data_IF_404316348595
#
_entry.id   IF_404316348595
#
_cell.length_a   1.000
_cell.length_b   1.000
_cell.length_c   1.000
_cell.angle_alpha   90.00
_cell.angle_beta   90.00
_cell.angle_gamma   90.00
#
_symmetry.space_group_name_H-M   'P 1'
#
loop_
_entity.id
_entity.type
_entity.pdbx_description
1 polymer ?
#
# COMPACT_ATOMS: atom_id res chain seq x y z
N UNK A 1 -4.02 19.92 10.56
CA UNK A 1 -3.23 19.91 9.97
C UNK A 1 -3.13 19.22 8.30
N UNK A 2 -2.85 20.34 7.37
CA UNK A 2 -3.07 20.28 6.08
C UNK A 2 -2.19 19.19 5.76
N UNK A 3 -2.68 18.27 5.35
CA UNK A 3 -1.97 17.29 4.33
C UNK A 3 -1.14 18.14 2.90
N UNK A 4 -0.18 18.45 2.89
CA UNK A 4 0.38 19.03 1.33
C UNK A 4 0.95 18.06 0.73
N UNK A 5 -0.05 17.54 -0.32
CA UNK A 5 0.69 16.47 -1.25
C UNK A 5 1.25 17.52 -2.14
N UNK A 6 2.65 17.17 -2.64
CA UNK A 6 3.15 17.87 -3.77
C UNK A 6 3.16 17.42 -4.97
N UNK A 7 2.91 17.57 -6.12
CA UNK A 7 3.03 17.25 -7.24
C UNK A 7 3.97 15.88 -7.53
N UNK A 8 3.37 14.83 -7.85
CA UNK A 8 4.26 13.70 -8.44
C UNK A 8 4.55 13.07 -6.78
N UNK A 9 3.70 13.67 -5.41
CA UNK A 9 3.80 12.46 -4.45
C UNK A 9 2.77 11.53 -4.34
N UNK A 10 3.05 10.35 -4.41
CA UNK A 10 2.08 8.93 -3.93
C UNK A 10 2.00 8.92 -2.77
N UNK A 11 2.96 8.84 -2.06
CA UNK A 11 2.27 8.71 -0.22
C UNK A 11 1.86 10.28 0.09
N UNK A 12 0.03 10.21 0.05
CA UNK A 12 -0.19 11.62 0.95
C UNK A 12 -0.22 11.32 2.15
N UNK A 13 -0.58 10.45 2.72
CA UNK A 13 -1.04 10.27 4.47
C UNK A 13 -0.13 9.33 5.48
N UNK A 14 0.34 8.40 4.56
CA UNK A 14 1.28 7.41 5.28
C UNK A 14 2.37 7.94 5.98
N UNK A 15 2.59 7.79 7.39
CA UNK A 15 4.18 7.62 8.04
C UNK A 15 4.88 8.38 7.67
N UNK A 16 4.39 10.02 7.56
CA UNK A 16 5.04 11.22 6.93
C UNK A 16 5.74 11.72 8.04
N UNK A 17 6.15 11.04 8.94
CA UNK A 17 7.41 11.46 10.53
C UNK A 17 8.70 10.72 10.00
N UNK A 18 8.28 9.71 8.98
CA UNK A 18 9.77 8.61 8.45
C UNK A 18 9.80 8.70 6.88
N UNK A 19 11.33 9.68 7.24
CA UNK A 19 12.27 9.64 5.96
C UNK A 19 12.15 8.81 4.88
N UNK A 20 11.78 7.14 5.04
CA UNK A 20 11.91 6.09 4.63
C UNK A 20 10.67 5.40 5.15
N UNK A 21 9.51 5.43 4.17
CA UNK A 21 8.60 3.69 4.60
C UNK A 21 8.90 2.85 4.71
N UNK A 22 9.37 1.86 5.13
CA UNK A 22 9.96 0.05 4.84
C UNK A 22 8.79 -0.22 5.85
N UNK A 23 8.50 -1.43 5.53
CA UNK A 23 7.70 -2.40 6.16
C UNK A 23 8.46 -3.88 5.78
N UNK A 24 8.98 -4.20 7.00
CA UNK A 24 9.58 -6.22 6.95
C UNK A 24 8.71 -6.86 7.95
N UNK A 25 8.62 -7.92 7.22
CA UNK A 25 7.51 -9.12 7.40
C UNK A 25 8.43 -10.33 7.21
N UNK A 26 8.75 -11.17 8.37
CA UNK A 26 9.43 -12.30 8.50
C UNK A 26 8.09 -13.26 7.36
N UNK A 27 8.85 -14.04 6.67
CA UNK A 27 8.27 -15.10 5.75
C UNK A 27 7.38 -16.18 6.40
N UNK A 28 8.04 -16.71 7.37
CA UNK A 28 7.53 -17.53 8.18
C UNK A 28 5.89 -17.42 8.90
N UNK A 29 5.81 -16.07 9.50
CA UNK A 29 4.86 -15.50 9.82
C UNK A 29 3.98 -14.95 8.89
N UNK A 30 4.01 -15.27 7.56
CA UNK A 30 2.47 -15.11 6.70
C UNK A 30 1.43 -15.71 6.81
N UNK A 31 0.52 -15.41 6.29
CA UNK A 31 -0.48 -16.60 5.91
C UNK A 31 -0.10 -16.84 5.10
N UNK A 32 -1.19 -18.10 4.42
CA UNK A 32 -1.00 -18.94 3.28
C UNK A 32 -0.87 -18.13 2.03
N UNK A 33 -2.04 -16.99 2.09
CA UNK A 33 -1.77 -16.01 1.40
C UNK A 33 -2.14 -14.69 1.76
N UNK A 34 -1.04 -13.41 1.62
CA UNK A 34 -0.49 -12.51 2.28
C UNK A 34 -0.46 -11.32 0.57
N UNK A 35 -1.64 -10.59 1.10
CA UNK A 35 -1.53 -9.46 0.01
C UNK A 35 -1.53 -8.04 -0.02
N UNK A 36 -0.72 -7.60 -0.09
CA UNK A 36 0.08 -6.15 0.32
C UNK A 36 0.05 -4.83 -0.67
N UNK A 37 -0.66 -3.88 0.09
CA UNK A 37 -0.84 -2.62 -0.56
C UNK A 37 0.71 -2.04 -1.71
N UNK A 38 0.86 -1.52 -2.62
CA UNK A 38 1.48 -0.72 -3.39
C UNK A 38 1.20 0.55 -3.83
N UNK A 39 -0.23 0.78 -3.95
CA UNK A 39 -0.67 1.99 -4.29
C UNK A 39 -1.09 3.00 -3.14
N UNK A 40 -0.27 2.90 -1.72
CA UNK A 40 -0.36 3.85 -0.74
C UNK A 40 -1.73 4.63 -0.53
N UNK A 41 -2.54 3.79 -0.41
CA UNK A 41 -4.28 4.16 -0.42
C UNK A 41 -5.00 3.67 0.92
N UNK A 42 -4.72 2.43 1.36
CA UNK A 42 -4.45 1.38 2.11
C UNK A 42 -4.68 1.84 3.54
N UNK A 43 -5.74 1.89 4.30
CA UNK A 43 -6.06 2.02 5.34
C UNK A 43 -5.59 1.47 6.43
N UNK A 44 -5.41 -0.32 6.08
CA UNK A 44 -4.15 -1.42 6.85
C UNK A 44 -3.12 -1.81 5.98
N UNK A 45 -2.48 -0.65 5.77
CA UNK A 45 -1.04 -0.49 4.82
C UNK A 45 0.41 -1.12 5.72
N UNK A 46 1.02 -1.98 5.80
CA UNK A 46 1.72 -2.32 4.46
C UNK A 46 0.39 -3.68 3.60
N UNK A 47 -0.75 -3.89 4.59
CA UNK A 47 -1.29 -4.94 3.86
C UNK A 47 -2.81 -3.82 2.86
N UNK A 48 -2.89 -4.88 1.81
CA UNK A 48 -3.91 -4.16 0.67
C UNK A 48 -5.78 -4.62 1.54
N UNK A 49 -6.40 -3.71 1.54
CA UNK A 49 -7.70 -3.67 1.87
C UNK A 49 -8.99 -3.34 0.65
N UNK A 50 -8.35 -3.10 -0.64
CA UNK A 50 -9.01 -2.95 -1.78
C UNK A 50 -9.12 -0.94 -2.50
N UNK A 51 -8.56 -0.67 -1.55
CA UNK A 51 -8.79 0.79 -1.59
C UNK A 51 -7.73 1.83 -3.19
N UNK A 52 -6.68 0.48 -4.26
CA UNK A 52 -6.58 0.74 -5.12
C UNK A 52 -8.03 0.86 -6.04
N UNK A 53 -8.79 0.23 -6.03
CA UNK A 53 -9.55 0.05 -7.18
C UNK A 53 -10.10 1.47 -7.18
N UNK A 54 -10.36 2.09 -5.79
CA UNK A 54 -11.10 3.56 -5.93
C UNK A 54 -10.26 4.34 -6.64
N UNK A 55 -8.84 4.57 -6.34
CA UNK A 55 -8.21 5.41 -6.40
C UNK A 55 -7.93 5.19 -8.50
N UNK A 56 -7.76 3.94 -9.00
CA UNK A 56 -7.63 3.41 -10.13
C UNK A 56 -9.03 4.11 -10.87
N UNK A 57 -10.21 3.98 -10.61
CA UNK A 57 -11.25 5.01 -11.18
C UNK A 57 -11.16 6.28 -11.09
N UNK A 58 -10.67 6.95 -9.95
CA UNK A 58 -10.83 8.59 -9.70
C UNK A 58 -9.52 9.06 -10.78
N UNK A 59 -8.37 8.18 -10.92
CA UNK A 59 -6.87 8.74 -11.73
C UNK A 59 -7.05 8.21 -12.68
N UNK A 60 -7.69 6.98 -13.80
CA UNK A 60 -7.13 6.70 -14.74
C UNK A 60 -6.01 5.36 -14.40
N UNK A 61 -5.54 5.42 -13.29
CA UNK A 61 -4.19 4.72 -13.43
C UNK A 61 -4.44 3.24 -12.74
N UNK A 62 -3.29 2.31 -13.37
CA UNK A 62 -3.73 0.94 -13.11
C UNK A 62 -3.31 0.02 -11.93
N UNK A 63 -2.78 0.78 -10.52
CA UNK A 63 -1.83 0.45 -9.46
C UNK A 63 -2.85 -1.18 -9.19
N UNK A 64 -2.11 -2.02 -8.74
CA UNK A 64 -2.93 -3.32 -8.26
C UNK A 64 -1.69 -3.75 -6.67
N UNK A 65 -2.31 -4.94 -6.06
CA UNK A 65 -1.60 -5.05 -4.67
C UNK A 65 -0.40 -6.19 -5.50
N UNK A 66 0.70 -6.27 -4.28
CA UNK A 66 1.77 -8.02 -4.39
C UNK A 66 0.87 -9.09 -3.48
N UNK A 67 0.58 -10.01 -4.09
CA UNK A 67 0.21 -10.85 -3.54
C UNK A 67 1.32 -12.16 -3.38
N UNK A 68 1.78 -12.39 -2.06
CA UNK A 68 2.43 -13.45 -1.77
C UNK A 68 2.27 -14.98 -1.57
N UNK A 69 1.98 -15.75 -2.22
CA UNK A 69 1.29 -17.27 -1.70
C UNK A 69 2.54 -18.34 -1.20
N UNK A 70 2.05 -18.94 -0.17
CA UNK A 70 3.08 -19.82 0.10
C UNK A 70 2.83 -21.20 -0.41
N UNK A 71 3.86 -21.63 -1.37
CA UNK A 71 3.13 -23.06 -2.15
C UNK A 71 3.51 -24.27 -1.35
N UNK A 72 2.38 -24.62 -1.85
CA UNK A 72 1.85 -25.71 -1.16
C UNK A 72 2.95 -26.79 -1.10
#
# INVERSE_FOLDING_TARGET
MSVVVRAGQINAEIKKDVDKVVDMLKAEDLPKKAVFCRCWKSKKFPYCDGAHAKHNTETGDNVGPLIVEKAA
#
